data_IF_488800989964
#
_entry.id   IF_488800989964
#
_cell.length_a   1.000
_cell.length_b   1.000
_cell.length_c   1.000
_cell.angle_alpha   90.00
_cell.angle_beta   90.00
_cell.angle_gamma   90.00
#
_symmetry.space_group_name_H-M   'P 1'
#
loop_
_entity.id
_entity.type
_entity.pdbx_description
1 polymer ?
#
# COMPACT_ATOMS: atom_id res chain seq x y z
N UNK A 1 6.95 -21.04 8.72
CA UNK A 1 7.06 -19.13 7.90
C UNK A 1 7.95 -19.03 9.47
N UNK A 2 9.23 -18.10 9.24
CA UNK A 2 9.60 -17.34 10.13
C UNK A 2 9.84 -15.76 9.34
N UNK A 3 10.04 -14.48 10.32
CA UNK A 3 9.79 -13.53 10.02
C UNK A 3 12.00 -13.02 10.01
N UNK A 4 12.15 -12.23 8.98
CA UNK A 4 12.98 -11.33 9.02
C UNK A 4 13.67 -10.36 8.45
N UNK A 5 14.31 -9.28 8.64
CA UNK A 5 14.91 -8.11 7.91
C UNK A 5 16.10 -7.86 8.11
N UNK A 6 16.74 -8.71 7.42
CA UNK A 6 18.31 -8.03 7.09
C UNK A 6 18.54 -8.52 5.62
N UNK A 7 19.80 -8.11 5.14
CA UNK A 7 20.33 -8.33 3.77
C UNK A 7 20.40 -9.74 3.75
N UNK A 8 21.10 -10.43 4.44
CA UNK A 8 21.61 -12.03 4.47
C UNK A 8 20.07 -12.68 3.63
N UNK A 9 19.04 -12.41 4.62
CA UNK A 9 17.92 -13.16 4.14
C UNK A 9 17.52 -12.80 2.89
N UNK A 10 17.65 -11.40 2.94
CA UNK A 10 16.90 -10.53 1.45
C UNK A 10 17.33 -11.04 -0.64
N UNK A 11 19.08 -11.18 0.46
CA UNK A 11 19.76 -12.02 -1.04
C UNK A 11 19.95 -13.04 -1.14
N UNK A 12 19.55 -14.11 0.12
CA UNK A 12 19.61 -15.60 -0.13
C UNK A 12 18.69 -16.18 -1.01
N UNK A 13 19.16 -17.16 -1.34
CA UNK A 13 18.02 -17.77 -2.46
C UNK A 13 18.04 -19.31 -1.98
N UNK A 14 16.13 -19.17 -1.84
CA UNK A 14 15.64 -20.50 -1.24
C UNK A 14 16.25 -21.96 -1.93
N UNK A 15 16.73 -23.03 -1.11
CA UNK A 15 16.66 -24.73 -1.68
C UNK A 15 14.77 -25.12 -2.55
N UNK A 16 15.06 -25.63 -3.19
CA UNK A 16 13.96 -25.93 -4.13
C UNK A 16 13.52 -26.55 -3.05
N UNK A 17 12.27 -26.49 -2.77
CA UNK A 17 11.32 -27.18 -1.67
C UNK A 17 10.93 -28.64 -1.66
N UNK A 18 10.82 -29.24 -0.96
CA UNK A 18 10.52 -30.79 -0.87
C UNK A 18 9.54 -31.33 -1.83
N UNK A 19 9.60 -32.40 -2.85
CA UNK A 19 8.44 -32.71 -3.39
C UNK A 19 7.65 -31.75 -4.32
N UNK A 20 8.16 -30.48 -4.73
CA UNK A 20 7.00 -29.48 -5.12
C UNK A 20 6.84 -29.87 -7.02
N UNK A 21 7.96 -30.61 -7.34
CA UNK A 21 7.43 -31.35 -8.36
C UNK A 21 6.01 -32.37 -8.67
N UNK A 22 5.43 -32.77 -7.80
CA UNK A 22 4.80 -33.36 -7.62
C UNK A 22 3.27 -32.72 -6.93
N UNK A 23 3.71 -31.50 -6.98
CA UNK A 23 2.07 -29.97 -6.51
C UNK A 23 1.70 -29.41 -7.95
N UNK A 24 0.85 -29.19 -7.78
CA UNK A 24 0.24 -28.11 -8.39
C UNK A 24 -0.74 -27.19 -7.14
N UNK A 25 -1.03 -26.22 -8.14
CA UNK A 25 -1.83 -24.65 -7.38
C UNK A 25 -2.76 -24.41 -8.13
N UNK A 26 -3.59 -23.96 -7.44
CA UNK A 26 -5.13 -23.09 -7.83
C UNK A 26 -5.19 -22.44 -7.11
N UNK A 27 -5.08 -21.09 -7.67
CA UNK A 27 -5.32 -19.33 -7.63
C UNK A 27 -6.65 -18.82 -7.96
N UNK A 28 -7.30 -18.82 -7.46
CA UNK A 28 -9.03 -18.04 -7.48
C UNK A 28 -9.03 -16.41 -7.47
N UNK A 29 -9.29 -16.11 -8.36
CA UNK A 29 -9.01 -14.73 -9.06
C UNK A 29 -7.65 -14.47 -9.40
N UNK A 30 -7.42 -13.19 -10.66
CA UNK A 30 -6.14 -12.80 -11.31
C UNK A 30 -5.77 -11.43 -10.55
N UNK A 31 -6.05 -11.29 -9.42
CA UNK A 31 -5.74 -9.46 -8.48
C UNK A 31 -4.44 -10.08 -8.29
N UNK A 32 -3.82 -9.08 -7.95
CA UNK A 32 -2.45 -8.89 -7.13
C UNK A 32 -2.10 -10.05 -6.24
N UNK A 33 -3.48 -10.05 -5.22
CA UNK A 33 -2.62 -11.47 -4.67
C UNK A 33 -2.27 -12.59 -5.29
N UNK A 34 -3.33 -13.14 -6.16
CA UNK A 34 -2.91 -14.18 -7.17
C UNK A 34 -1.89 -14.12 -7.33
N UNK A 35 -1.59 -13.08 -8.95
CA UNK A 35 -0.58 -12.88 -9.53
C UNK A 35 0.72 -12.83 -8.73
N UNK A 36 0.71 -12.48 -7.23
CA UNK A 36 2.25 -12.32 -6.73
C UNK A 36 2.15 -13.88 -6.09
N UNK A 37 1.20 -14.70 -5.24
CA UNK A 37 1.93 -15.77 -5.22
C UNK A 37 2.20 -17.10 -6.33
N UNK A 38 1.45 -16.46 -7.94
CA UNK A 38 2.03 -17.78 -8.76
C UNK A 38 3.53 -16.69 -9.24
N UNK A 39 4.05 -15.75 -9.06
CA UNK A 39 5.18 -15.56 -9.01
C UNK A 39 6.07 -15.75 -7.97
N UNK A 40 6.05 -16.08 -6.56
CA UNK A 40 6.95 -16.51 -5.96
C UNK A 40 6.75 -18.46 -5.78
N UNK A 41 5.40 -18.99 -6.18
CA UNK A 41 5.74 -20.27 -6.68
C UNK A 41 6.59 -20.94 -7.64
N UNK A 42 6.74 -19.91 -8.76
CA UNK A 42 7.59 -20.16 -10.16
C UNK A 42 9.21 -19.45 -9.29
N UNK A 43 9.44 -18.69 -8.99
CA UNK A 43 10.64 -18.11 -8.36
C UNK A 43 11.40 -18.76 -6.93
N UNK A 44 10.16 -18.83 -5.83
CA UNK A 44 10.96 -19.37 -4.78
C UNK A 44 10.67 -20.97 -4.55
N UNK A 45 9.39 -21.04 -4.90
CA UNK A 45 8.81 -22.35 -4.85
C UNK A 45 9.23 -23.30 -6.30
N UNK A 46 10.01 -22.75 -6.70
CA UNK A 46 10.48 -23.92 -8.45
C UNK A 46 9.53 -24.68 -8.70
N UNK A 47 8.34 -24.19 -8.53
CA UNK A 47 7.21 -25.25 -9.07
C UNK A 47 6.49 -24.58 -10.60
N UNK A 48 6.80 -25.98 -11.93
CA UNK A 48 6.45 -25.98 -13.19
C UNK A 48 5.18 -24.71 -13.21
N UNK A 49 5.46 -24.19 -13.88
CA UNK A 49 4.34 -23.14 -14.32
C UNK A 49 2.95 -23.73 -15.04
N UNK A 50 3.23 -24.96 -15.84
CA UNK A 50 2.26 -25.79 -16.23
C UNK A 50 1.09 -26.37 -15.11
N UNK A 51 1.52 -26.72 -13.70
CA UNK A 51 1.13 -26.84 -12.46
C UNK A 51 0.42 -25.98 -11.76
N UNK A 52 0.65 -24.35 -12.48
CA UNK A 52 0.01 -23.40 -11.84
C UNK A 52 -1.43 -22.98 -12.66
N UNK A 53 -2.51 -22.67 -12.28
CA UNK A 53 -4.16 -22.34 -12.64
C UNK A 53 -4.63 -21.18 -11.99
N UNK A 54 -4.49 -19.98 -12.69
CA UNK A 54 -4.98 -19.19 -12.45
C UNK A 54 -6.27 -19.20 -12.44
N UNK A 55 -7.94 -18.58 -11.83
CA UNK A 55 -8.80 -18.88 -12.06
C UNK A 55 -9.76 -17.59 -12.26
N UNK A 56 -9.90 -17.02 -13.21
CA UNK A 56 -10.25 -15.49 -13.62
C UNK A 56 -12.24 -15.53 -13.88
N UNK A 57 -12.75 -14.66 -13.37
CA UNK A 57 -13.84 -14.51 -13.99
C UNK A 57 -14.42 -13.55 -14.43
N UNK A 58 -13.52 -12.59 -14.75
CA UNK A 58 -13.03 -11.98 -15.92
C UNK A 58 -12.40 -12.20 -17.14
N UNK A 59 -12.96 -11.01 -18.32
CA UNK A 59 -11.84 -11.43 -19.24
C UNK A 59 -10.66 -10.75 -19.36
N UNK A 60 -10.08 -10.18 -18.20
CA UNK A 60 -8.66 -9.22 -18.30
C UNK A 60 -8.13 -9.43 -16.83
N UNK A 61 -7.20 -9.72 -16.56
CA UNK A 61 -6.61 -10.31 -15.28
C UNK A 61 -6.59 -8.64 -14.74
N UNK A 62 -5.62 -8.52 -13.03
CA UNK A 62 -5.51 -7.45 -12.12
C UNK A 62 -6.63 -7.20 -11.46
N UNK A 63 -7.46 -7.60 -11.74
CA UNK A 63 -8.71 -7.48 -10.23
C UNK A 63 -8.99 -5.82 -10.18
N UNK A 64 -8.50 -5.41 -8.61
CA UNK A 64 -8.45 -3.65 -8.52
C UNK A 64 -7.42 -2.99 -9.20
N UNK A 65 -6.20 -3.56 -9.77
CA UNK A 65 -5.22 -2.58 -10.10
C UNK A 65 -5.53 -2.90 -11.87
N UNK A 66 -6.98 -2.47 -12.13
CA UNK A 66 -7.03 -1.66 -13.57
C UNK A 66 -6.46 -0.12 -14.07
N UNK A 67 -6.74 0.18 -15.14
CA UNK A 67 -6.64 1.28 -15.90
C UNK A 67 -6.78 1.11 -17.49
N UNK A 68 -8.24 0.92 -18.04
CA UNK A 68 -8.72 0.76 -19.45
C UNK A 68 -9.34 2.02 -19.75
N UNK A 69 -9.66 2.20 -21.22
CA UNK A 69 -10.67 2.76 -21.72
C UNK A 69 -11.49 2.28 -22.28
N UNK A 70 -12.29 2.33 -21.27
CA UNK A 70 -14.00 1.64 -21.45
C UNK A 70 -14.81 2.31 -22.63
N UNK A 71 -15.12 1.51 -23.65
CA UNK A 71 -16.26 1.98 -24.82
C UNK A 71 -17.16 2.73 -24.50
N UNK A 72 -17.59 3.92 -24.75
CA UNK A 72 -18.61 4.76 -24.76
C UNK A 72 -18.11 5.66 -23.38
N UNK A 73 -17.50 5.55 -22.61
CA UNK A 73 -17.25 6.12 -21.11
C UNK A 73 -15.66 6.53 -21.22
N UNK A 74 -14.51 6.30 -21.95
CA UNK A 74 -13.74 6.49 -21.91
C UNK A 74 -12.42 6.20 -20.78
N UNK A 75 -11.79 6.85 -20.64
CA UNK A 75 -10.81 6.23 -19.49
C UNK A 75 -10.96 6.25 -18.11
N UNK A 76 -11.00 4.91 -17.57
CA UNK A 76 -11.42 4.81 -16.12
C UNK A 76 -10.13 4.35 -15.21
N UNK A 77 -10.01 4.34 -14.19
CA UNK A 77 -9.21 3.77 -13.30
C UNK A 77 -10.05 4.02 -12.16
N UNK A 78 -9.97 2.84 -11.39
CA UNK A 78 -10.79 2.42 -10.48
C UNK A 78 -10.47 3.05 -9.02
N UNK A 79 -8.93 2.84 -9.13
CA UNK A 79 -8.08 3.88 -7.96
C UNK A 79 -6.95 3.80 -7.84
N UNK A 80 -6.06 4.77 -7.95
CA UNK A 80 -4.52 5.39 -7.23
C UNK A 80 -3.88 4.13 -6.44
N UNK A 81 -2.63 3.89 -6.44
CA UNK A 81 -2.15 3.72 -5.72
C UNK A 81 -1.02 4.20 -5.40
N UNK A 82 -1.01 4.48 -3.72
CA UNK A 82 0.29 4.96 -3.68
C UNK A 82 0.92 3.84 -2.64
N UNK A 83 1.98 4.37 -3.25
CA UNK A 83 3.40 3.11 -2.61
C UNK A 83 4.16 3.96 -1.69
N UNK A 84 5.10 2.95 -1.22
CA UNK A 84 6.25 3.36 -0.49
C UNK A 84 7.20 2.28 -0.18
N UNK A 85 8.59 3.30 0.50
CA UNK A 85 9.77 2.14 0.19
C UNK A 85 10.24 1.47 1.22
N UNK A 86 9.43 0.89 2.62
CA UNK A 86 8.86 -0.37 3.24
C UNK A 86 8.13 -1.16 2.70
N UNK A 87 7.48 -1.37 1.17
CA UNK A 87 6.46 -2.39 1.00
C UNK A 87 7.85 -3.25 0.60
N UNK A 88 8.06 -4.03 1.70
CA UNK A 88 9.40 -4.86 2.04
C UNK A 88 9.12 -6.18 1.01
N UNK A 89 7.64 -6.85 1.21
CA UNK A 89 7.51 -8.17 0.31
C UNK A 89 7.43 -7.61 -1.06
N UNK A 90 6.76 -6.41 -1.12
CA UNK A 90 6.14 -5.96 -2.84
C UNK A 90 7.70 -5.72 -3.44
N UNK A 91 8.82 -5.57 -3.07
CA UNK A 91 9.88 -5.01 -3.65
C UNK A 91 10.45 -5.95 -3.75
N UNK A 92 10.35 -7.01 -2.72
CA UNK A 92 10.87 -8.32 -2.87
C UNK A 92 10.26 -9.08 -4.51
N UNK A 93 9.39 -9.43 -4.67
CA UNK A 93 8.51 -9.63 -5.61
C UNK A 93 9.39 -8.74 -7.20
N UNK A 94 8.93 -7.59 -6.81
CA UNK A 94 8.94 -6.95 -8.32
C UNK A 94 10.48 -6.30 -8.82
N UNK A 95 11.52 -6.79 -7.73
CA UNK A 95 13.06 -6.45 -8.27
C UNK A 95 13.12 -7.73 -9.27
N UNK A 96 12.63 -9.04 -9.48
CA UNK A 96 12.24 -10.10 -10.33
C UNK A 96 11.67 -10.43 -11.11
N UNK A 97 10.16 -8.95 -11.83
CA UNK A 97 9.67 -8.90 -12.96
C UNK A 97 10.15 -8.14 -13.74
N UNK A 98 10.58 -8.81 -14.94
CA UNK A 98 11.12 -7.59 -15.86
C UNK A 98 10.49 -6.54 -16.38
N UNK A 99 10.68 -5.40 -16.71
CA UNK A 99 9.96 -4.34 -16.59
C UNK A 99 9.61 -4.28 -18.32
N UNK A 100 8.44 -3.68 -18.68
CA UNK A 100 8.06 -3.69 -20.09
C UNK A 100 8.66 -2.60 -20.77
N UNK A 101 9.03 -1.60 -20.54
CA UNK A 101 9.89 -0.29 -20.68
C UNK A 101 11.05 -0.08 -20.91
N UNK A 102 12.08 -0.57 -20.02
CA UNK A 102 13.27 -0.43 -19.80
C UNK A 102 13.67 -2.03 -19.86
N UNK A 103 14.32 -2.30 -20.92
CA UNK A 103 15.10 -3.60 -21.44
C UNK A 103 16.71 -4.38 -20.75
N UNK A 104 16.46 -5.15 -19.80
CA UNK A 104 17.36 -6.10 -19.33
C UNK A 104 17.26 -5.03 -17.51
N UNK A 105 16.17 -3.94 -17.26
CA UNK A 105 16.06 -4.00 -16.14
C UNK A 105 14.51 -4.55 -15.10
N UNK A 106 14.48 -4.55 -14.29
CA UNK A 106 13.49 -4.98 -13.29
C UNK A 106 12.45 -3.78 -13.00
N UNK A 107 11.09 -4.22 -12.72
CA UNK A 107 9.77 -3.09 -12.53
C UNK A 107 10.44 -2.91 -11.24
N UNK A 108 11.16 -3.05 -10.29
CA UNK A 108 11.85 -1.97 -9.15
C UNK A 108 12.64 -1.10 -9.51
N UNK A 109 13.64 -1.20 -10.91
CA UNK A 109 14.76 -0.35 -11.26
C UNK A 109 13.99 0.58 -11.61
N UNK A 110 13.08 0.32 -12.90
CA UNK A 110 12.44 1.55 -13.67
C UNK A 110 11.59 2.75 -12.41
N UNK A 111 11.57 1.82 -10.83
CA UNK A 111 10.14 2.68 -10.52
C UNK A 111 11.18 3.17 -9.62
N UNK A 112 12.06 2.91 -9.27
CA UNK A 112 13.03 3.69 -8.44
C UNK A 112 13.45 4.69 -8.82
N UNK A 113 14.25 4.63 -10.47
CA UNK A 113 14.89 5.27 -11.04
C UNK A 113 13.73 6.74 -11.50
N UNK A 114 12.52 6.35 -11.71
CA UNK A 114 11.59 7.49 -11.70
C UNK A 114 11.09 8.06 -10.76
N UNK A 115 11.25 7.15 -9.59
CA UNK A 115 10.60 8.20 -8.14
C UNK A 115 12.04 8.94 -8.16
N UNK A 116 13.49 9.34 -8.46
CA UNK A 116 14.88 9.90 -7.65
C UNK A 116 14.48 11.36 -9.10
N UNK A 117 14.11 10.23 -10.14
CA UNK A 117 14.05 11.58 -10.89
C UNK A 117 12.55 12.55 -11.08
N UNK A 118 11.80 12.29 -10.90
CA UNK A 118 10.71 13.15 -10.74
C UNK A 118 9.92 12.59 -9.31
N UNK A 119 10.49 13.32 -7.88
CA UNK A 119 10.14 12.95 -6.56
C UNK A 119 8.79 13.64 -6.10
N UNK A 120 7.74 12.69 -6.13
CA UNK A 120 6.91 13.17 -5.55
C UNK A 120 6.49 14.30 -4.18
N UNK A 121 5.61 15.01 -4.19
CA UNK A 121 5.16 15.82 -3.49
C UNK A 121 3.77 17.03 -3.84
N UNK A 122 3.07 17.38 -3.16
CA UNK A 122 2.10 18.18 -3.31
C UNK A 122 2.11 19.29 -3.09
N UNK A 123 1.80 20.54 -3.98
CA UNK A 123 2.09 22.04 -3.79
C UNK A 123 0.98 22.53 -2.68
N UNK A 124 0.24 21.72 -2.98
CA UNK A 124 -1.46 22.18 -1.67
C UNK A 124 -2.15 21.21 -1.89
N UNK A 125 -2.10 20.33 -0.96
CA UNK A 125 -2.53 19.27 0.07
C UNK A 125 -4.32 19.14 0.11
N UNK A 126 -4.65 20.46 0.79
CA UNK A 126 -5.84 21.07 1.11
C UNK A 126 -6.40 22.33 0.36
N UNK A 127 -7.74 22.32 -0.64
CA UNK A 127 -8.46 23.74 -0.71
C UNK A 127 -9.76 23.74 -0.12
N UNK A 128 -10.57 24.73 0.65
CA UNK A 128 -11.84 24.97 0.51
C UNK A 128 -12.46 26.22 -0.48
N UNK A 129 -13.48 26.15 -0.40
CA UNK A 129 -14.18 27.50 -0.99
C UNK A 129 -14.09 28.41 -2.11
N UNK A 130 -14.69 27.47 -3.65
CA UNK A 130 -13.69 28.03 -4.51
C UNK A 130 -12.37 28.01 -5.14
N UNK A 131 -11.63 26.89 -4.21
CA UNK A 131 -10.45 26.51 -4.46
C UNK A 131 -9.33 27.05 -3.84
N UNK A 132 -9.76 27.89 -2.90
CA UNK A 132 -8.67 28.64 -2.02
C UNK A 132 -7.54 27.65 -1.11
N UNK A 133 -6.30 27.87 -1.17
CA UNK A 133 -5.75 26.83 -0.36
C UNK A 133 -5.86 27.01 1.41
N UNK A 134 -5.98 26.41 2.14
CA UNK A 134 -6.35 26.47 3.63
C UNK A 134 -5.13 26.68 4.16
N UNK A 135 -5.18 28.02 5.09
CA UNK A 135 -4.52 28.80 5.62
C UNK A 135 -2.88 27.75 6.46
N UNK A 136 -3.50 26.23 6.68
CA UNK A 136 -2.96 25.94 7.73
C UNK A 136 -2.47 24.69 7.06
N UNK A 137 -2.37 24.57 6.02
CA UNK A 137 -1.98 23.68 5.04
C UNK A 137 -0.70 23.21 5.45
N UNK A 138 -0.46 21.94 5.28
CA UNK A 138 1.02 21.28 5.59
C UNK A 138 1.16 21.40 7.41
N UNK A 139 0.18 21.80 8.00
CA UNK A 139 0.51 21.51 9.88
C UNK A 139 -0.33 20.82 9.84
N UNK A 140 -0.47 19.78 11.29
CA UNK A 140 -1.17 18.81 11.26
C UNK A 140 -2.41 19.51 12.36
N UNK A 141 -2.12 20.50 12.99
CA UNK A 141 -3.15 21.44 13.91
C UNK A 141 -3.83 20.74 15.29
N UNK A 142 -2.70 19.70 15.14
CA UNK A 142 -3.13 18.65 16.75
C UNK A 142 -2.96 19.60 18.01
N UNK A 143 -4.01 18.96 18.79
CA UNK A 143 -3.94 19.99 20.13
C UNK A 143 -3.41 18.76 21.04
N UNK A 144 -3.04 19.22 22.52
CA UNK A 144 -1.91 18.02 23.48
C UNK A 144 -3.02 17.07 23.77
N UNK A 145 -4.01 17.09 23.78
CA UNK A 145 -5.16 16.37 24.01
C UNK A 145 -5.19 14.90 23.09
N UNK A 146 -5.57 15.89 21.44
CA UNK A 146 -5.74 14.93 20.22
C UNK A 146 -4.01 14.04 20.02
N UNK A 147 -3.04 14.61 20.36
CA UNK A 147 -1.47 14.01 20.82
C UNK A 147 -1.63 12.85 21.32
N UNK A 148 -2.26 13.02 22.55
CA UNK A 148 -2.48 11.89 23.93
C UNK A 148 -3.49 11.32 22.95
N UNK A 149 -4.43 11.19 22.42
CA UNK A 149 -5.70 10.23 22.43
C UNK A 149 -4.76 9.44 21.57
N UNK A 150 -4.16 9.96 20.23
CA UNK A 150 -3.12 9.09 19.05
C UNK A 150 -2.34 8.18 20.11
N UNK A 151 -1.45 8.73 21.00
CA UNK A 151 -0.97 7.73 22.14
C UNK A 151 -1.33 6.83 22.62
N UNK A 152 -2.76 7.32 23.38
CA UNK A 152 -3.45 6.00 24.31
C UNK A 152 -3.31 5.36 23.56
N UNK A 153 -4.34 5.07 21.70
CA UNK A 153 -4.64 4.49 20.94
C UNK A 153 -3.56 3.29 20.59
N UNK A 154 -1.93 3.70 20.51
CA UNK A 154 -0.70 3.14 19.95
C UNK A 154 -0.79 1.77 21.38
N UNK A 155 -1.21 2.71 22.57
CA UNK A 155 -0.82 1.67 23.21
C UNK A 155 -1.72 0.86 24.10
N UNK A 156 -3.02 0.61 23.37
CA UNK A 156 -4.16 -0.12 23.90
C UNK A 156 -2.96 -1.88 22.97
N UNK A 157 -3.70 -2.87 23.73
CA UNK A 157 -3.65 -4.09 23.08
C UNK A 157 -4.30 -4.01 21.95
N UNK A 158 -4.00 -4.69 20.87
CA UNK A 158 -5.12 -5.19 19.77
C UNK A 158 -6.12 -5.50 20.10
N UNK A 159 -5.81 -6.79 20.86
CA UNK A 159 -7.28 -7.90 21.83
C UNK A 159 -8.68 -6.72 21.92
N UNK A 160 -8.15 -5.71 22.37
CA UNK A 160 -8.95 -4.67 23.02
C UNK A 160 -9.76 -3.74 22.19
N UNK A 161 -9.29 -3.94 20.83
CA UNK A 161 -10.39 -3.06 19.93
C UNK A 161 -11.28 -3.77 18.93
N UNK A 162 -11.64 -5.36 19.28
CA UNK A 162 -12.31 -5.65 18.66
C UNK A 162 -13.73 -4.69 18.21
N UNK A 163 -14.44 -4.68 17.37
CA UNK A 163 -15.72 -3.84 16.92
C UNK A 163 -15.58 -2.35 17.32
N UNK A 164 -14.48 -2.20 17.75
CA UNK A 164 -14.00 -0.54 18.57
C UNK A 164 -13.40 0.39 16.71
N UNK A 165 -14.86 1.45 17.13
CA UNK A 165 -14.63 2.46 15.67
C UNK A 165 -14.22 3.58 15.96
N UNK A 166 -13.00 4.08 15.22
CA UNK A 166 -12.69 5.58 15.64
C UNK A 166 -13.44 6.82 16.10
N UNK A 167 -14.21 6.64 16.20
CA UNK A 167 -15.21 7.54 16.83
C UNK A 167 -14.95 7.50 18.38
N UNK A 168 -14.99 6.16 18.99
CA UNK A 168 -15.36 5.67 20.17
C UNK A 168 -13.92 6.44 20.66
N UNK A 169 -12.71 6.25 20.14
CA UNK A 169 -11.64 6.38 20.45
C UNK A 169 -10.64 7.88 20.89
N UNK A 170 -11.48 8.55 19.84
CA UNK A 170 -10.93 10.17 19.35
C UNK A 170 -12.13 10.77 19.43
N UNK A 171 -11.63 12.34 19.95
CA UNK A 171 -13.15 13.50 20.19
C UNK A 171 -12.81 14.15 19.21
N UNK A 172 -13.55 15.06 19.42
CA UNK A 172 -13.78 16.26 18.03
C UNK A 172 -12.02 17.00 17.97
N UNK A 173 -11.43 17.18 19.02
CA UNK A 173 -10.24 17.49 18.91
C UNK A 173 -9.30 17.39 17.81
N UNK A 174 -9.56 15.88 17.68
CA UNK A 174 -8.80 14.94 16.39
C UNK A 174 -9.29 15.31 15.44
N UNK A 175 -11.07 15.00 15.29
CA UNK A 175 -11.54 14.61 14.09
C UNK A 175 -11.86 16.46 13.50
N UNK A 176 -11.77 17.42 13.71
CA UNK A 176 -11.43 18.32 13.24
C UNK A 176 -10.23 19.02 13.69
N UNK A 177 -9.08 17.87 13.53
CA UNK A 177 -7.57 18.56 13.22
C UNK A 177 -7.08 18.03 11.59
N UNK A 178 -6.13 18.50 10.82
CA UNK A 178 -5.73 18.66 9.85
C UNK A 178 -5.08 17.93 9.64
N UNK A 179 -4.35 17.22 11.06
CA UNK A 179 -3.99 15.39 10.52
C UNK A 179 -5.29 14.30 9.83
N UNK A 180 -6.43 14.74 10.90
CA UNK A 180 -7.34 13.69 10.19
C UNK A 180 -7.72 13.78 9.13
N UNK A 181 -7.51 15.04 8.84
CA UNK A 181 -8.13 16.03 7.35
C UNK A 181 -7.35 15.00 5.84
N UNK A 182 -5.79 14.37 6.80
CA UNK A 182 -5.07 14.25 5.54
C UNK A 182 -5.08 12.87 5.73
N UNK A 183 -5.11 12.22 7.08
CA UNK A 183 -5.43 10.96 7.15
C UNK A 183 -6.53 9.90 6.65
N UNK A 184 -7.53 10.89 6.96
CA UNK A 184 -8.65 9.62 6.38
C UNK A 184 -8.91 9.98 4.92
N UNK A 185 -8.50 10.88 4.40
CA UNK A 185 -8.44 11.25 2.94
C UNK A 185 -7.87 10.34 1.98
N UNK A 186 -6.20 10.47 2.69
CA UNK A 186 -5.41 9.18 2.00
C UNK A 186 -5.40 8.13 2.22
N UNK A 187 -5.84 7.77 3.15
CA UNK A 187 -6.45 6.10 3.38
C UNK A 187 -7.66 5.74 3.40
N UNK A 188 -8.70 6.50 3.12
CA UNK A 188 -10.14 6.50 2.68
C UNK A 188 -10.61 5.53 4.27
N UNK A 189 -10.12 6.50 5.48
CA UNK A 189 -10.83 5.94 6.63
C UNK A 189 -12.20 6.97 7.43
N UNK A 190 -13.36 6.02 7.76
CA UNK A 190 -14.75 6.77 7.40
C UNK A 190 -14.62 6.88 9.14
N UNK A 191 -15.27 7.78 10.47
CA UNK A 191 -15.89 7.48 11.61
C UNK A 191 -15.98 6.26 12.00
N UNK A 192 -16.92 5.31 11.34
CA UNK A 192 -17.07 4.41 12.25
C UNK A 192 -16.47 3.07 11.85
N UNK A 193 -15.08 3.10 10.78
CA UNK A 193 -14.05 2.63 10.91
C UNK A 193 -13.91 1.80 11.41
N UNK A 194 -13.10 0.76 11.94
CA UNK A 194 -12.48 -0.07 12.63
C UNK A 194 -11.20 1.07 13.47
N UNK A 195 -10.99 0.93 14.48
CA UNK A 195 -9.71 1.52 15.05
C UNK A 195 -8.82 0.59 15.50
N UNK A 196 -8.66 -0.53 15.62
CA UNK A 196 -7.73 -1.65 15.27
C UNK A 196 -6.89 -1.43 14.14
N UNK A 197 -7.47 -1.38 12.86
CA UNK A 197 -7.11 -0.80 11.88
C UNK A 197 -6.25 0.60 11.78
N UNK A 198 -6.63 1.65 12.17
CA UNK A 198 -5.96 2.98 12.42
C UNK A 198 -5.09 2.90 13.04
N UNK A 199 -4.87 2.08 14.45
CA UNK A 199 -3.78 1.80 15.22
C UNK A 199 -2.98 1.01 14.32
N UNK A 200 -2.75 0.13 13.36
CA UNK A 200 -1.95 -0.26 12.77
C UNK A 200 -1.57 0.53 11.77
N UNK A 201 -1.99 1.34 10.86
CA UNK A 201 -1.64 2.03 10.38
C UNK A 201 -1.04 2.79 10.98
N UNK A 202 -1.20 4.02 12.01
CA UNK A 202 -0.69 5.00 12.83
C UNK A 202 1.00 4.10 13.67
N UNK A 203 0.99 3.20 13.74
CA UNK A 203 1.98 2.02 14.16
C UNK A 203 2.78 2.17 12.79
N UNK A 204 2.47 1.38 11.75
CA UNK A 204 3.20 0.56 10.66
C UNK A 204 3.37 2.02 9.38
N UNK A 205 3.03 3.81 9.73
CA UNK A 205 3.63 4.31 8.82
C UNK A 205 4.20 5.67 9.88
N UNK A 206 4.30 5.15 10.96
CA UNK A 206 5.17 5.83 11.65
C UNK A 206 6.40 6.78 11.39
N UNK A 207 7.72 6.10 10.40
CA UNK A 207 8.63 6.92 10.29
C UNK A 207 8.47 7.59 8.17
N UNK A 208 7.08 7.98 8.42
CA UNK A 208 6.24 8.48 7.09
C UNK A 208 5.58 9.85 7.41
N UNK A 209 5.74 9.82 8.92
CA UNK A 209 4.57 11.04 9.82
C UNK A 209 4.88 11.97 8.92
N UNK A 210 6.52 13.07 8.57
CA UNK A 210 7.00 14.20 8.12
C UNK A 210 6.43 14.29 6.57
N UNK A 211 6.24 13.25 5.94
CA UNK A 211 5.81 12.98 4.80
C UNK A 211 4.15 13.25 4.53
N UNK A 212 3.20 13.00 5.29
CA UNK A 212 1.95 12.89 5.36
C UNK A 212 1.41 14.07 4.59
N UNK A 213 1.45 15.17 5.19
CA UNK A 213 1.00 16.47 4.98
C UNK A 213 1.71 17.00 3.33
N UNK A 214 2.40 16.42 2.34
CA UNK A 214 2.87 16.73 1.14
C UNK A 214 3.36 16.05 0.39
N UNK A 215 2.60 14.90 0.56
CA UNK A 215 3.07 13.65 0.18
C UNK A 215 4.48 12.81 -0.43
N UNK A 216 5.60 13.63 0.38
CA UNK A 216 6.83 13.43 0.14
C UNK A 216 7.18 12.08 0.32
N UNK A 217 5.92 11.07 1.11
CA UNK A 217 6.92 9.72 1.29
C UNK A 217 6.55 8.80 0.38
N UNK A 218 5.10 9.23 -0.40
CA UNK A 218 4.91 8.66 -1.50
C UNK A 218 5.39 8.20 -2.72
N UNK A 219 5.26 7.40 -3.65
CA UNK A 219 5.77 6.70 -4.78
C UNK A 219 4.81 5.98 -5.68
N UNK A 220 5.11 6.42 -6.88
CA UNK A 220 4.20 5.87 -7.78
C UNK A 220 4.70 5.10 -9.20
N UNK A 221 3.87 4.90 -9.67
CA UNK A 221 4.26 4.18 -11.15
C UNK A 221 4.26 5.08 -12.26
N UNK A 222 4.57 4.70 -13.51
CA UNK A 222 4.70 6.04 -14.68
C UNK A 222 3.47 6.36 -14.73
N UNK A 223 2.27 5.54 -14.56
CA UNK A 223 1.08 5.48 -14.66
C UNK A 223 -0.04 5.67 -13.80
#
# INVERSE_FOLDING_TARGET
MYYTNSNYEAFARPKKPENVDKKSAYLIGSGLASLAAACFLIRDGQMKGENIHILEELNISGGSLDGINMEHHGFVVRGGREMENHFECLWDLFRSIPSLEQPEASVLDEFYWLNKEDPNYSKCRAIYSGGKRIETDGNFTLSKKAIKEILSLCMKKEEDLEDVKISEVFTEDFLNSNFWLYWKTMFAFEPWHSAMEMRRYLMRFVHHIGGLANFSALKFTKY
#
